data_IF_569695441977
#
_entry.id   IF_569695441977
#
_cell.length_a   1.000
_cell.length_b   1.000
_cell.length_c   1.000
_cell.angle_alpha   90.00
_cell.angle_beta   90.00
_cell.angle_gamma   90.00
#
_symmetry.space_group_name_H-M   'P 1'
#
loop_
_entity.id
_entity.type
_entity.pdbx_description
1 polymer ?
#
# COMPACT_ATOMS: atom_id res chain seq x y z
N UNK A 1 13.21 -0.88 1.22
CA UNK A 1 13.70 -0.86 0.36
C UNK A 1 14.54 -1.89 -0.50
N UNK A 2 15.26 -3.16 0.79
CA UNK A 2 16.28 -3.73 0.07
C UNK A 2 15.93 -4.33 -0.65
N UNK A 3 14.11 -5.11 -0.61
CA UNK A 3 13.33 -6.12 -0.94
C UNK A 3 12.98 -5.84 -2.69
N UNK A 4 13.59 -4.50 -2.98
CA UNK A 4 13.11 -4.03 -4.42
C UNK A 4 14.52 -4.27 -5.46
N UNK A 5 15.13 -5.31 -6.34
CA UNK A 5 15.94 -5.25 -7.25
C UNK A 5 15.87 -3.77 -8.07
N UNK A 6 15.49 -2.78 -7.79
CA UNK A 6 15.75 -1.70 -8.51
C UNK A 6 15.26 -0.50 -7.56
N UNK A 7 15.92 0.53 -8.10
CA UNK A 7 15.44 1.77 -7.07
C UNK A 7 14.27 2.25 -7.15
N UNK A 8 13.67 2.81 -6.34
CA UNK A 8 12.50 3.14 -5.97
C UNK A 8 11.95 4.73 -6.72
N UNK A 9 12.13 4.81 -7.61
CA UNK A 9 12.03 6.32 -8.13
C UNK A 9 10.82 7.29 -7.76
N UNK A 10 9.55 6.39 -7.49
CA UNK A 10 8.39 7.33 -7.12
C UNK A 10 7.54 6.15 -6.53
N UNK A 11 6.53 6.71 -5.61
CA UNK A 11 5.40 6.65 -4.71
C UNK A 11 4.26 6.97 -4.89
N UNK A 12 3.44 6.26 -5.46
CA UNK A 12 2.16 7.26 -5.70
C UNK A 12 1.14 6.23 -4.47
N UNK A 13 0.58 7.36 -3.38
CA UNK A 13 -0.41 7.29 -2.91
C UNK A 13 -1.77 7.59 -2.89
N UNK A 14 -2.57 7.59 -2.37
CA UNK A 14 -3.74 8.43 -2.07
C UNK A 14 -3.57 9.34 -0.95
N UNK A 15 -4.69 10.20 -1.07
CA UNK A 15 -4.19 11.28 -0.16
C UNK A 15 -4.77 10.89 1.61
N UNK A 16 -4.85 9.73 2.45
CA UNK A 16 -5.17 9.62 3.13
C UNK A 16 -4.20 9.93 4.48
N UNK A 17 -4.47 10.30 5.51
CA UNK A 17 -3.68 10.64 6.45
C UNK A 17 -2.22 10.35 6.82
N UNK A 18 -2.34 8.99 6.86
CA UNK A 18 -1.17 7.91 6.83
C UNK A 18 0.11 8.67 5.60
N UNK A 19 0.08 8.65 5.31
CA UNK A 19 0.82 9.13 3.47
C UNK A 19 1.01 11.18 3.60
N UNK A 20 0.31 11.65 4.04
CA UNK A 20 0.18 13.28 3.66
C UNK A 20 -0.74 14.24 4.71
N UNK A 21 -0.37 15.08 4.54
CA UNK A 21 -1.05 16.44 5.77
C UNK A 21 -2.13 16.88 4.61
N UNK A 22 -2.36 16.34 3.42
CA UNK A 22 -3.10 17.41 2.52
C UNK A 22 -4.39 17.98 3.08
N UNK A 23 -5.23 17.16 3.66
CA UNK A 23 -6.13 17.71 4.47
C UNK A 23 -6.25 17.52 5.88
N UNK A 24 -5.44 18.19 6.44
CA UNK A 24 -5.02 18.65 7.57
C UNK A 24 -5.65 19.81 7.78
N UNK A 25 -6.16 20.54 8.79
CA UNK A 25 -6.91 21.90 8.30
C UNK A 25 -6.11 22.62 9.59
N UNK A 26 -5.48 22.10 10.88
CA UNK A 26 -5.09 22.98 11.94
C UNK A 26 -3.74 23.00 11.74
N UNK A 27 -2.79 22.66 10.49
CA UNK A 27 -1.68 23.11 10.42
C UNK A 27 -1.57 24.83 9.98
N UNK A 28 -0.55 24.65 11.12
CA UNK A 28 -0.13 26.44 11.49
C UNK A 28 0.51 26.59 9.51
N UNK A 29 0.77 27.88 9.08
CA UNK A 29 1.31 27.90 7.71
C UNK A 29 0.81 27.05 6.33
N UNK A 30 0.03 26.02 6.87
CA UNK A 30 0.29 25.32 5.61
C UNK A 30 -1.13 25.78 4.49
N UNK A 31 -0.60 26.11 3.29
CA UNK A 31 -1.74 25.85 1.71
C UNK A 31 -3.24 25.41 1.75
N UNK A 32 -4.24 26.14 2.02
CA UNK A 32 -5.38 24.86 1.67
C UNK A 32 -5.51 23.88 0.88
N UNK A 33 -5.71 22.67 0.91
CA UNK A 33 -5.80 21.75 -0.21
C UNK A 33 -4.63 21.12 -0.37
N UNK A 34 -3.70 21.38 -0.05
CA UNK A 34 -2.16 21.26 -0.58
C UNK A 34 -1.38 21.02 0.38
N UNK A 35 -0.61 19.74 0.30
CA UNK A 35 0.25 19.26 0.82
C UNK A 35 1.65 20.36 1.59
N UNK A 36 1.80 19.99 3.40
CA UNK A 36 3.09 20.73 3.39
C UNK A 36 4.57 20.47 2.74
N UNK A 37 4.33 19.11 2.60
CA UNK A 37 5.86 18.48 2.31
C UNK A 37 6.71 18.10 3.45
N UNK A 38 5.80 18.06 5.18
CA UNK A 38 6.77 17.74 6.57
C UNK A 38 6.02 16.87 7.01
N UNK A 39 4.90 15.68 6.11
CA UNK A 39 4.73 14.88 7.12
C UNK A 39 5.96 13.67 6.60
N UNK A 40 5.58 12.55 8.35
CA UNK A 40 6.93 11.99 8.24
C UNK A 40 7.11 11.01 6.76
N UNK A 41 6.32 10.82 5.93
CA UNK A 41 6.30 10.06 4.50
C UNK A 41 6.90 10.63 3.83
N UNK A 42 6.72 12.25 3.60
CA UNK A 42 6.98 13.29 2.70
C UNK A 42 8.43 13.25 3.19
N UNK A 43 9.18 13.17 4.17
CA UNK A 43 10.37 14.00 4.65
C UNK A 43 11.30 12.55 4.34
N UNK A 44 10.76 11.05 4.82
CA UNK A 44 11.17 9.52 4.72
C UNK A 44 11.42 10.01 3.02
N UNK A 45 11.02 10.04 2.33
CA UNK A 45 10.74 10.06 0.64
C UNK A 45 11.65 11.21 -0.06
N UNK A 46 11.88 12.22 0.78
CA UNK A 46 12.77 13.01 0.66
C UNK A 46 14.14 12.56 0.71
N UNK A 47 14.51 12.06 1.97
CA UNK A 47 15.69 11.53 2.49
C UNK A 47 16.02 10.39 1.66
N UNK A 48 15.23 9.96 1.08
CA UNK A 48 15.46 8.53 0.35
C UNK A 48 15.67 8.78 -1.23
N UNK A 49 15.32 10.04 -1.96
CA UNK A 49 15.60 10.66 -3.29
C UNK A 49 13.98 9.76 -3.63
N UNK A 50 13.20 9.59 -3.75
CA UNK A 50 11.95 8.94 -3.78
C UNK A 50 10.96 9.86 -4.11
N UNK A 51 10.09 10.46 -5.22
CA UNK A 51 9.51 11.31 -5.70
C UNK A 51 7.74 10.80 -5.27
N UNK A 52 7.54 11.44 -4.44
CA UNK A 52 6.29 11.28 -3.66
C UNK A 52 5.14 11.66 -4.37
N UNK A 53 3.95 10.86 -5.05
CA UNK A 53 2.93 11.62 -5.43
C UNK A 53 1.38 11.40 -5.12
N UNK A 54 0.72 12.36 -4.82
CA UNK A 54 -0.23 12.00 -4.39
C UNK A 54 -1.77 11.34 -6.22
N UNK A 55 -2.22 10.92 -5.57
CA UNK A 55 -3.27 10.31 -6.42
C UNK A 55 -4.30 11.76 -6.64
N UNK A 56 -4.40 12.22 -7.91
CA UNK A 56 -5.77 13.26 -7.76
C UNK A 56 -7.30 12.66 -7.33
N UNK A 57 -7.97 13.75 -6.48
CA UNK A 57 -9.14 13.36 -5.91
C UNK A 57 -10.43 13.22 -7.79
N UNK A 58 -10.73 12.19 -7.14
CA UNK A 58 -11.91 11.54 -8.22
C UNK A 58 -11.18 11.09 -9.43
N UNK A 59 -9.81 10.38 -9.47
CA UNK A 59 -9.41 9.80 -10.40
C UNK A 59 -8.62 8.39 -10.04
N UNK A 60 -9.64 7.65 -10.08
CA UNK A 60 -9.69 5.78 -9.66
C UNK A 60 -8.72 5.14 -10.56
N UNK A 61 -8.35 5.68 -11.48
CA UNK A 61 -7.97 4.95 -12.49
C UNK A 61 -5.57 4.66 -12.04
N UNK A 62 -5.78 5.23 -11.26
CA UNK A 62 -4.28 5.42 -10.58
C UNK A 62 -4.31 4.25 -9.60
N UNK A 63 -5.27 3.38 -9.08
CA UNK A 63 -5.18 2.87 -7.97
C UNK A 63 -5.64 1.31 -8.06
N UNK A 64 -5.99 0.72 -9.44
CA UNK A 64 -6.53 -0.11 -10.11
C UNK A 64 -5.66 -0.89 -9.70
N UNK A 65 -4.24 -1.41 -9.55
CA UNK A 65 -3.11 -2.28 -9.06
C UNK A 65 -3.20 -2.41 -7.67
N UNK A 66 -3.36 -2.11 -6.79
CA UNK A 66 -2.78 -2.03 -5.41
C UNK A 66 -4.02 -2.31 -4.91
N UNK A 67 -5.59 -1.71 -5.65
CA UNK A 67 -6.79 -2.84 -5.15
C UNK A 67 -6.78 -3.59 -5.69
N UNK A 68 -6.41 -4.12 -6.76
CA UNK A 68 -6.76 -5.85 -7.51
C UNK A 68 -5.71 -6.41 -6.18
N UNK A 69 -4.31 -6.19 -5.73
CA UNK A 69 -3.22 -6.94 -4.86
C UNK A 69 -4.06 -6.88 -3.72
N UNK A 70 -4.66 -6.01 -3.34
CA UNK A 70 -5.74 -6.11 -1.82
C UNK A 70 -6.67 -6.99 -1.94
N UNK A 71 -7.71 -7.12 -2.75
CA UNK A 71 -8.49 -7.80 -3.21
C UNK A 71 -8.17 -9.12 -3.18
N UNK A 72 -6.81 -9.31 -3.79
CA UNK A 72 -6.61 -11.21 -3.96
C UNK A 72 -6.15 -11.59 -2.81
N UNK A 73 -5.37 -10.81 -2.50
CA UNK A 73 -4.93 -11.52 -0.66
C UNK A 73 -6.01 -11.48 0.61
N UNK A 74 -7.20 -10.52 0.22
CA UNK A 74 -8.19 -10.75 1.34
C UNK A 74 -9.03 -11.96 0.83
N UNK A 75 -9.22 -12.05 -0.63
CA UNK A 75 -9.65 -13.26 -0.60
C UNK A 75 -9.18 -14.97 -0.66
N UNK A 76 -7.73 -14.78 -0.41
CA UNK A 76 -6.63 -16.01 -0.34
C UNK A 76 -6.78 -15.67 1.12
N UNK A 77 -6.92 -15.40 1.90
CA UNK A 77 -7.14 -14.90 3.43
C UNK A 77 -8.00 -15.68 4.01
N UNK A 78 -9.02 -15.24 3.07
CA UNK A 78 -10.71 -15.50 3.39
C UNK A 78 -10.94 -17.33 2.73
N UNK A 79 -10.06 -17.66 2.11
CA UNK A 79 -9.32 -19.42 2.01
C UNK A 79 -8.96 -19.85 2.80
N UNK A 80 -8.28 -19.48 3.40
CA UNK A 80 -7.08 -19.88 4.64
C UNK A 80 -8.57 -20.84 5.35
N UNK A 81 -7.96 -21.99 5.81
CA UNK A 81 -8.62 -22.63 7.11
C UNK A 81 -8.49 -21.91 8.22
N UNK A 82 -9.38 -22.32 8.67
CA UNK A 82 -9.75 -21.56 10.51
C UNK A 82 -8.74 -22.31 11.13
N UNK A 83 -7.97 -22.25 12.03
CA UNK A 83 -7.38 -22.96 12.99
C UNK A 83 -7.34 -22.27 14.33
N UNK A 84 -6.58 -23.74 15.47
CA UNK A 84 -7.15 -23.00 16.59
C UNK A 84 -8.37 -23.31 17.71
N UNK A 85 -8.40 -22.49 18.48
CA UNK A 85 -9.62 -22.20 19.67
C UNK A 85 -10.01 -21.05 18.85
N UNK A 86 -11.22 -20.61 18.53
CA UNK A 86 -11.57 -19.26 18.55
C UNK A 86 -11.93 -18.81 16.81
N UNK A 87 -11.37 -20.14 16.24
CA UNK A 87 -11.35 -19.99 14.58
C UNK A 87 -10.25 -18.84 14.09
N UNK A 88 -9.19 -18.62 14.39
CA UNK A 88 -8.15 -17.90 14.33
C UNK A 88 -7.82 -18.54 12.92
N UNK A 89 -7.20 -17.05 12.07
CA UNK A 89 -6.96 -17.53 10.93
C UNK A 89 -5.36 -18.03 10.49
N UNK A 90 -4.57 -17.22 11.53
CA UNK A 90 -3.15 -17.40 11.51
C UNK A 90 -3.00 -17.49 13.15
N UNK A 91 -1.87 -18.86 13.46
CA UNK A 91 -1.98 -18.95 14.71
C UNK A 91 -1.27 -18.12 15.69
N UNK A 92 0.21 -17.38 14.54
CA UNK A 92 0.86 -16.09 15.68
C UNK A 92 1.30 -15.32 14.08
N UNK A 93 2.26 -14.32 14.46
CA UNK A 93 2.32 -13.48 13.49
C UNK A 93 3.74 -14.04 12.51
N UNK A 94 4.16 -15.19 13.05
CA UNK A 94 4.81 -15.84 12.07
C UNK A 94 4.47 -16.95 10.86
N UNK A 95 3.32 -17.19 11.84
CA UNK A 95 2.14 -17.78 10.47
C UNK A 95 1.43 -16.94 9.33
N UNK A 96 1.43 -16.17 10.10
CA UNK A 96 1.13 -14.70 9.11
C UNK A 96 1.87 -14.29 8.12
N UNK A 97 2.99 -14.09 8.50
CA UNK A 97 4.26 -13.73 7.55
C UNK A 97 4.48 -14.50 6.57
N UNK A 98 4.43 -15.67 6.74
CA UNK A 98 5.17 -17.37 6.37
C UNK A 98 4.11 -16.98 4.80
N UNK A 99 2.83 -17.12 5.29
CA UNK A 99 1.73 -16.63 4.39
C UNK A 99 1.53 -15.51 3.03
N UNK A 100 1.97 -14.47 3.91
CA UNK A 100 1.87 -13.19 2.95
C UNK A 100 3.15 -13.38 2.10
N UNK A 101 4.17 -13.53 2.67
CA UNK A 101 6.00 -14.24 2.02
C UNK A 101 5.14 -15.13 0.87
N UNK A 102 4.65 -16.01 0.92
CA UNK A 102 3.91 -16.86 0.27
C UNK A 102 3.59 -16.59 -1.15
N UNK A 103 1.94 -16.02 -0.55
CA UNK A 103 1.28 -15.21 -1.43
C UNK A 103 1.98 -13.81 -2.11
N UNK A 104 2.42 -13.01 -1.74
CA UNK A 104 3.37 -12.35 -2.78
C UNK A 104 4.66 -12.76 -3.63
N UNK A 105 5.29 -13.86 -2.87
CA UNK A 105 5.65 -14.80 -4.53
C UNK A 105 5.54 -15.34 -5.18
N UNK A 106 4.05 -16.30 -4.66
CA UNK A 106 3.15 -16.87 -5.89
C UNK A 106 2.51 -16.10 -7.18
N UNK A 107 1.66 -14.74 -6.08
CA UNK A 107 1.28 -13.69 -6.91
C UNK A 107 2.49 -13.06 -7.91
N UNK A 108 3.28 -12.96 -7.89
CA UNK A 108 4.28 -11.72 -8.74
C UNK A 108 5.35 -12.49 -9.64
N UNK A 109 4.72 -13.97 -9.30
CA UNK A 109 4.98 -15.12 -10.28
C UNK A 109 3.82 -15.21 -11.25
N UNK A 110 2.62 -15.08 -11.10
CA UNK A 110 1.23 -15.52 -12.21
C UNK A 110 1.16 -14.23 -12.90
N UNK A 111 1.24 -14.85 -14.03
CA UNK A 111 0.84 -14.03 -15.62
C UNK A 111 0.17 -13.53 -15.43
N UNK A 112 -0.27 -12.06 -14.98
CA UNK A 112 -1.65 -11.17 -14.78
C UNK A 112 -1.90 -10.95 -16.23
N UNK A 113 -3.28 -11.33 -16.28
CA UNK A 113 -3.92 -10.92 -17.12
C UNK A 113 -4.54 -9.35 -17.51
N UNK A 114 -4.30 -9.19 -18.37
CA UNK A 114 -4.56 -7.77 -18.45
C UNK A 114 -6.42 -7.69 -18.49
N UNK A 115 -7.22 -7.39 -17.67
CA UNK A 115 -8.82 -7.06 -17.63
C UNK A 115 -8.61 -6.03 -18.71
N UNK A 116 -9.41 -6.53 -19.69
CA UNK A 116 -10.15 -5.67 -21.07
C UNK A 116 -10.97 -4.54 -19.96
N UNK A 117 -10.25 -3.46 -20.16
CA UNK A 117 -11.46 -2.46 -19.76
C UNK A 117 -11.47 -1.70 -21.18
#
# INVERSE_FOLDING_TARGET
>A
LADFPHQVHTILTDNGAEFTDRFAVDKKNKPPGKPSGDHPFDRLCKQRGIQHRLTKPYHPQTNGLVERFNRRIAEAIGREQKRGSARRTFIDHADRDAFIAKFVHDYNRTRLKCLGY
#
